data_IF_864729410272
#
_entry.id   IF_864729410272
#
_cell.length_a   1.000
_cell.length_b   1.000
_cell.length_c   1.000
_cell.angle_alpha   90.00
_cell.angle_beta   90.00
_cell.angle_gamma   90.00
#
_symmetry.space_group_name_H-M   'P 1'
#
loop_
_entity.id
_entity.type
_entity.pdbx_description
1 polymer ?
#
# COMPACT_ATOMS: atom_id res chain seq x y z
N UNK A 1 23.66 13.35 2.78
CA UNK A 1 23.05 12.29 3.10
C UNK A 1 21.72 11.67 3.13
N UNK A 2 21.96 10.74 2.56
CA UNK A 2 20.65 10.18 2.12
C UNK A 2 19.44 9.96 2.83
N UNK A 3 18.68 9.80 2.54
CA UNK A 3 17.11 9.05 3.02
C UNK A 3 17.01 7.91 3.65
N UNK A 4 16.27 8.21 4.53
CA UNK A 4 15.80 6.62 5.26
C UNK A 4 14.09 6.78 4.94
N UNK A 5 13.47 6.07 4.30
CA UNK A 5 12.33 5.35 3.78
C UNK A 5 11.40 4.23 4.02
N UNK A 6 10.80 4.03 4.57
CA UNK A 6 9.94 2.99 5.26
C UNK A 6 8.40 2.97 3.73
N UNK A 7 8.77 1.73 3.38
CA UNK A 7 7.50 1.42 2.13
C UNK A 7 6.75 0.09 2.66
N UNK A 8 5.00 0.09 2.11
CA UNK A 8 4.53 -0.64 2.71
C UNK A 8 3.51 -0.90 1.52
N UNK A 9 2.82 -1.97 1.61
CA UNK A 9 1.60 -1.93 0.70
C UNK A 9 0.32 -2.77 0.68
N UNK A 10 -0.45 -2.53 0.26
CA UNK A 10 -1.92 -3.37 0.13
C UNK A 10 -2.29 -4.16 1.61
N UNK A 11 -2.34 -3.30 2.74
CA UNK A 11 -2.70 -4.04 3.85
C UNK A 11 -4.12 -4.33 4.02
N UNK A 12 -5.11 -3.99 3.11
CA UNK A 12 -6.60 -4.65 3.03
C UNK A 12 -7.20 -4.14 4.59
N UNK A 13 -7.50 -3.44 4.89
CA UNK A 13 -8.04 -3.29 5.93
C UNK A 13 -8.88 -3.83 5.69
N UNK A 14 -9.93 -4.60 6.83
CA UNK A 14 -11.12 -5.28 6.56
C UNK A 14 -12.09 -5.63 7.93
N UNK A 15 -12.80 -5.24 7.92
CA UNK A 15 -13.66 -5.08 9.74
C UNK A 15 -13.55 -6.59 10.55
N UNK A 16 -13.64 -8.12 9.49
CA UNK A 16 -13.33 -9.06 9.97
C UNK A 16 -11.88 -9.27 10.87
N UNK A 17 -10.82 -8.19 10.31
CA UNK A 17 -9.10 -8.72 11.13
C UNK A 17 -9.34 -7.04 11.64
N UNK A 18 -8.32 -7.38 12.99
CA UNK A 18 -8.08 -6.16 13.50
C UNK A 18 -6.79 -5.41 13.30
N UNK A 19 -7.04 -4.32 13.79
CA UNK A 19 -5.78 -3.56 13.28
C UNK A 19 -4.92 -2.70 14.08
N UNK A 20 -4.33 -3.92 15.32
CA UNK A 20 -3.09 -3.72 16.23
C UNK A 20 -1.80 -3.68 15.35
N UNK A 21 -1.64 -4.20 13.95
CA UNK A 21 -0.78 -4.49 13.37
C UNK A 21 -0.38 -2.99 13.03
N UNK A 22 -1.16 -2.23 13.30
CA UNK A 22 -0.95 -0.81 13.00
C UNK A 22 -0.29 -0.37 13.99
N UNK A 23 -0.28 -0.42 14.91
CA UNK A 23 0.39 -0.25 16.57
C UNK A 23 1.50 -0.25 16.31
N UNK A 24 2.23 -1.49 16.21
CA UNK A 24 3.55 -1.87 15.89
C UNK A 24 4.13 -1.46 14.73
N UNK A 25 3.49 -1.24 14.12
CA UNK A 25 4.00 -0.12 12.77
C UNK A 25 4.79 1.29 13.31
N UNK A 26 3.43 1.84 13.79
CA UNK A 26 3.59 3.09 14.16
C UNK A 26 4.48 3.30 15.11
N UNK A 27 4.73 2.29 16.32
CA UNK A 27 5.84 2.32 17.20
C UNK A 27 7.11 2.20 16.58
N UNK A 28 7.23 1.03 15.38
CA UNK A 28 8.47 1.07 14.71
C UNK A 28 9.20 2.09 13.95
N UNK A 29 7.84 2.93 12.97
CA UNK A 29 8.51 4.06 12.59
C UNK A 29 8.84 5.22 13.64
N UNK A 30 8.11 5.18 14.91
CA UNK A 30 8.88 6.38 15.68
C UNK A 30 10.01 5.89 16.58
N UNK A 31 10.38 4.93 16.67
CA UNK A 31 11.68 4.52 17.01
C UNK A 31 12.60 4.81 15.44
N UNK A 32 12.51 4.29 14.24
CA UNK A 32 13.28 3.95 13.13
C UNK A 32 13.63 5.66 12.74
N UNK A 33 12.57 6.71 12.85
CA UNK A 33 12.64 8.32 12.60
C UNK A 33 13.00 8.54 11.12
N UNK A 34 11.94 7.77 10.29
CA UNK A 34 12.54 7.58 8.61
C UNK A 34 11.62 9.06 8.45
N UNK A 35 12.75 9.51 7.02
CA UNK A 35 12.45 10.72 6.61
C UNK A 35 10.81 10.98 5.96
N UNK A 36 10.67 10.06 5.37
CA UNK A 36 8.79 9.36 4.42
C UNK A 36 8.91 7.73 4.48
N UNK A 37 7.45 7.93 4.70
CA UNK A 37 6.64 6.86 4.67
C UNK A 37 6.11 6.45 3.41
N UNK A 38 5.82 5.63 2.67
CA UNK A 38 4.96 5.42 1.03
C UNK A 38 4.29 4.32 1.73
N UNK A 39 2.76 4.69 1.81
CA UNK A 39 2.02 3.53 1.37
C UNK A 39 1.43 3.72 -0.12
N UNK A 40 1.70 2.54 -0.60
CA UNK A 40 1.70 1.78 -1.93
C UNK A 40 0.08 1.68 -2.61
N UNK A 41 -0.46 1.64 -1.68
CA UNK A 41 -2.43 1.54 -2.11
C UNK A 41 -2.38 0.19 -1.66
N UNK A 42 -4.21 -0.43 -1.86
CA UNK A 42 -5.16 -0.76 -1.06
C UNK A 42 -5.02 -1.11 0.42
N UNK A 43 -4.72 0.27 0.91
CA UNK A 43 -4.77 0.43 2.09
C UNK A 43 -6.31 -0.26 2.21
N UNK A 44 -6.97 0.44 2.24
CA UNK A 44 -8.60 -0.03 2.56
C UNK A 44 -9.02 -1.57 1.80
N UNK A 45 -9.53 -2.34 2.24
CA UNK A 45 -10.19 -3.67 1.52
C UNK A 45 -11.20 -2.81 0.53
N UNK A 46 -12.60 -2.50 0.65
CA UNK A 46 -13.47 -1.96 0.04
C UNK A 46 -13.82 -3.52 -0.23
N UNK A 47 -14.45 -4.32 0.77
CA UNK A 47 -14.94 -5.45 0.37
C UNK A 47 -16.68 -5.21 0.23
N UNK A 48 -17.43 -4.57 0.86
CA UNK A 48 -18.50 -4.16 0.32
C UNK A 48 -18.70 -3.37 -0.97
N UNK A 49 -17.87 -3.52 -1.23
CA UNK A 49 -18.01 -2.53 -3.04
C UNK A 49 -17.47 -3.14 -3.59
N UNK A 50 -17.07 -4.68 -3.28
CA UNK A 50 -16.48 -5.67 -4.29
C UNK A 50 -17.34 -6.40 -5.38
N UNK A 51 -17.39 -6.97 -6.42
CA UNK A 51 -18.19 -6.65 -7.64
C UNK A 51 -17.89 -8.65 -7.83
N UNK A 52 -16.60 -9.25 -7.61
CA UNK A 52 -16.10 -10.47 -7.82
C UNK A 52 -16.75 -11.51 -7.04
N UNK A 53 -17.05 -11.15 -5.69
CA UNK A 53 -18.01 -11.59 -4.24
C UNK A 53 -19.47 -11.87 -4.68
N UNK A 54 -20.11 -11.38 -6.20
CA UNK A 54 -21.65 -11.07 -6.13
C UNK A 54 -22.16 -12.96 -6.74
N UNK A 55 -21.29 -13.76 -6.40
CA UNK A 55 -21.35 -15.09 -6.64
C UNK A 55 -21.48 -15.85 -5.22
N UNK A 56 -20.98 -15.48 -4.41
CA UNK A 56 -22.16 -15.74 -2.85
C UNK A 56 -22.62 -14.77 -2.03
N UNK A 57 -23.61 -14.95 -1.96
CA UNK A 57 -24.38 -14.13 -1.63
C UNK A 57 -24.39 -13.49 -0.19
N UNK A 58 -24.00 -14.78 0.69
CA UNK A 58 -23.87 -15.14 2.21
C UNK A 58 -22.37 -14.29 2.50
N UNK A 59 -21.70 -14.25 1.79
CA UNK A 59 -20.67 -13.21 1.71
C UNK A 59 -20.84 -11.67 1.53
N UNK A 60 -21.72 -11.11 0.55
CA UNK A 60 -22.10 -9.83 0.88
C UNK A 60 -22.92 -9.43 2.13
N UNK A 61 -23.63 -10.10 2.27
CA UNK A 61 -24.85 -10.07 3.45
C UNK A 61 -24.49 -9.67 4.69
N UNK A 62 -22.71 -9.61 5.12
CA UNK A 62 -22.33 -9.09 6.24
C UNK A 62 -21.03 -7.64 5.75
N UNK A 63 -21.20 -7.31 4.95
CA UNK A 63 -20.32 -6.36 4.57
C UNK A 63 -21.49 -4.88 4.51
N UNK A 64 -20.73 -3.86 4.99
CA UNK A 64 -21.31 -2.55 5.03
C UNK A 64 -20.05 -1.72 4.80
N UNK A 65 -20.58 -0.81 4.17
CA UNK A 65 -19.41 0.13 3.96
C UNK A 65 -19.04 1.51 4.79
N UNK A 66 -20.31 1.79 5.60
CA UNK A 66 -19.22 2.51 6.48
C UNK A 66 -18.74 1.47 7.65
N UNK A 67 -18.80 0.15 7.94
CA UNK A 67 -17.49 -0.02 8.81
C UNK A 67 -16.35 -0.53 8.13
N UNK A 68 -16.44 -0.53 6.70
CA UNK A 68 -14.86 -0.64 6.15
C UNK A 68 -13.97 0.54 6.03
N UNK A 69 -15.25 1.77 6.20
CA UNK A 69 -14.60 3.42 5.68
C UNK A 69 -14.28 3.62 7.50
N UNK A 70 -14.76 2.82 8.65
CA UNK A 70 -14.27 3.53 9.87
C UNK A 70 -13.22 2.63 10.32
N UNK A 71 -12.88 1.18 9.67
CA UNK A 71 -11.75 0.62 10.07
C UNK A 71 -10.61 0.56 9.60
N UNK A 72 -10.94 1.76 8.37
CA UNK A 72 -10.17 1.90 7.56
C UNK A 72 -9.05 3.16 8.07
N UNK A 73 -10.30 4.29 8.78
CA UNK A 73 -9.76 5.41 9.40
C UNK A 73 -9.31 4.73 10.54
N UNK A 74 -9.35 4.09 11.58
CA UNK A 74 -9.32 3.49 12.77
C UNK A 74 -7.57 3.14 12.37
N UNK A 75 -6.99 2.09 11.45
CA UNK A 75 -5.67 2.25 11.17
C UNK A 75 -5.12 2.88 10.85
N UNK A 76 -5.64 4.06 9.99
CA UNK A 76 -4.36 4.82 10.09
C UNK A 76 -4.41 5.55 10.98
N UNK A 77 -5.63 5.91 12.22
CA UNK A 77 -5.21 6.71 13.53
C UNK A 77 -4.36 5.74 14.43
N UNK A 78 -3.81 4.43 14.38
CA UNK A 78 -2.85 3.69 14.97
C UNK A 78 -1.86 3.85 14.68
N UNK A 79 -1.82 3.53 13.24
CA UNK A 79 -0.26 4.45 12.47
C UNK A 79 0.34 5.33 13.10
N UNK A 80 -0.39 6.11 13.20
CA UNK A 80 0.00 8.02 13.54
C UNK A 80 -0.22 8.38 14.86
N UNK A 81 -0.91 7.55 15.85
CA UNK A 81 -0.80 7.54 17.35
C UNK A 81 -0.13 8.27 18.24
N UNK A 82 1.43 7.70 18.03
CA UNK A 82 3.02 8.53 18.58
C UNK A 82 2.86 9.32 18.18
N UNK A 83 3.02 9.19 16.89
CA UNK A 83 3.48 11.21 16.53
C UNK A 83 2.48 12.21 16.82
N UNK A 84 1.04 11.77 17.25
CA UNK A 84 0.21 13.08 17.59
C UNK A 84 -0.01 12.93 18.64
N UNK A 85 0.75 12.08 19.89
CA UNK A 85 0.77 12.63 21.32
C UNK A 85 1.93 12.73 21.79
N UNK A 86 3.17 12.60 20.77
CA UNK A 86 4.78 12.76 21.43
C UNK A 86 4.76 13.71 20.75
N UNK A 87 5.98 14.64 21.40
CA UNK A 87 6.17 16.13 20.44
C UNK A 87 7.75 15.73 19.60
N UNK A 88 7.39 14.75 19.22
CA UNK A 88 8.88 14.10 18.05
C UNK A 88 7.97 14.32 16.70
N UNK A 89 9.25 14.97 15.76
CA UNK A 89 8.71 15.14 14.29
C UNK A 89 8.54 14.06 13.62
N UNK A 90 7.17 14.08 12.89
CA UNK A 90 6.52 12.75 11.83
C UNK A 90 7.28 12.83 11.46
N UNK A 91 7.52 12.03 10.31
CA UNK A 91 7.38 11.52 9.04
C UNK A 91 6.85 12.31 8.11
N UNK A 92 7.37 12.30 6.80
CA UNK A 92 5.64 12.81 5.50
C UNK A 92 5.81 11.57 5.19
N UNK A 93 4.15 11.58 5.14
CA UNK A 93 3.32 10.21 4.57
C UNK A 93 2.90 10.60 3.22
N UNK A 94 3.15 9.69 1.78
CA UNK A 94 2.77 9.69 1.14
C UNK A 94 1.73 8.69 0.64
N UNK A 95 0.43 8.50 0.01
CA UNK A 95 -0.03 7.54 -0.39
C UNK A 95 -0.59 7.60 -1.49
N UNK A 96 -0.72 6.49 -2.17
CA UNK A 96 -1.53 6.49 -3.44
C UNK A 96 -2.70 5.15 -3.23
N UNK A 97 -3.35 5.74 -4.59
CA UNK A 97 -4.50 4.86 -4.65
C UNK A 97 -4.43 3.87 -5.27
N UNK A 98 -4.96 2.79 -4.42
CA UNK A 98 -5.02 1.11 -4.91
C UNK A 98 -6.07 0.86 -5.53
N UNK A 99 -6.31 -0.67 -6.49
CA UNK A 99 -7.54 -0.88 -7.22
C UNK A 99 -8.46 -1.37 -5.66
N UNK A 100 -8.47 -1.30 -5.07
CA UNK A 100 -9.44 -1.18 -3.41
C UNK A 100 -10.40 -0.12 -3.28
N UNK A 101 -9.33 0.77 -2.88
CA UNK A 101 -9.76 2.29 -2.59
C UNK A 101 -10.58 2.97 -4.45
N UNK A 102 -10.55 2.43 -5.74
CA UNK A 102 -10.80 2.83 -6.58
C UNK A 102 -12.05 2.18 -7.03
N UNK A 103 -12.68 1.06 -6.23
CA UNK A 103 -13.96 0.45 -6.52
C UNK A 103 -14.94 1.43 -5.36
N UNK A 104 -14.75 2.73 -5.26
CA UNK A 104 -15.31 3.96 -4.67
C UNK A 104 -16.28 4.19 -5.63
N UNK A 105 -14.74 4.88 -6.55
CA UNK A 105 -15.43 5.55 -7.84
C UNK A 105 -15.62 5.06 -8.75
N UNK A 106 -15.43 3.41 -9.04
CA UNK A 106 -15.98 2.43 -10.24
C UNK A 106 -17.51 2.44 -9.83
N UNK A 107 -17.76 2.25 -8.35
CA UNK A 107 -19.65 2.05 -7.95
C UNK A 107 -19.99 3.50 -8.04
N UNK A 108 -19.83 4.53 -7.65
CA UNK A 108 -20.31 5.82 -8.27
C UNK A 108 -20.48 5.92 -9.98
N UNK A 109 -19.39 5.52 -10.86
CA UNK A 109 -19.60 5.73 -12.14
C UNK A 109 -20.79 4.97 -12.66
N UNK A 110 -20.46 3.65 -12.06
CA UNK A 110 -21.70 2.98 -12.80
C UNK A 110 -23.08 2.45 -11.73
N UNK A 111 -23.56 3.56 -10.71
CA UNK A 111 -24.73 4.44 -10.54
C UNK A 111 -24.22 5.51 -9.13
N UNK A 112 -24.46 6.25 -9.93
CA UNK A 112 -24.31 7.91 -9.63
C UNK A 112 -25.28 8.64 -8.66
N UNK A 113 -26.47 7.59 -8.58
CA UNK A 113 -27.20 7.75 -7.32
C UNK A 113 -27.04 7.40 -5.78
N UNK A 114 -25.71 6.75 -5.90
CA UNK A 114 -24.74 6.04 -4.79
C UNK A 114 -24.14 7.31 -4.34
N UNK A 115 -23.57 8.27 -5.04
CA UNK A 115 -22.50 9.28 -4.83
C UNK A 115 -23.63 9.93 -3.48
N UNK A 116 -22.92 10.52 -2.48
CA UNK A 116 -23.10 11.36 -1.27
C UNK A 116 -22.68 11.23 -0.58
N UNK A 117 -22.15 12.32 0.38
CA UNK A 117 -20.77 12.55 1.44
C UNK A 117 -21.56 12.15 2.75
N UNK A 118 -22.52 12.31 3.28
CA UNK A 118 -23.49 11.96 4.25
C UNK A 118 -24.36 10.64 4.38
N UNK A 119 -24.93 10.54 3.16
CA UNK A 119 -25.82 9.09 3.10
C UNK A 119 -25.33 8.21 1.91
N UNK A 120 -24.57 8.85 1.28
CA UNK A 120 -24.03 8.01 0.17
C UNK A 120 -22.54 7.82 0.11
N UNK A 121 -22.13 7.12 -0.74
CA UNK A 121 -20.54 6.99 -0.95
C UNK A 121 -19.95 7.69 -1.53
N UNK A 122 -18.63 8.01 -0.70
CA UNK A 122 -17.74 9.12 -1.40
C UNK A 122 -16.29 8.55 -1.23
N UNK A 123 -15.05 8.63 -2.12
CA UNK A 123 -14.03 8.85 -1.73
C UNK A 123 -13.12 9.28 -0.70
N UNK A 124 -13.92 10.51 -0.30
CA UNK A 124 -13.45 11.76 0.71
C UNK A 124 -13.84 11.02 1.76
N UNK A 125 -14.78 9.99 2.16
CA UNK A 125 -15.06 9.05 3.37
C UNK A 125 -13.63 8.59 4.11
N UNK A 126 -12.38 8.03 3.27
CA UNK A 126 -11.36 7.65 3.63
C UNK A 126 -10.22 8.88 3.89
N UNK A 127 -10.95 9.87 3.83
CA UNK A 127 -10.15 11.20 4.56
C UNK A 127 -8.34 11.44 4.39
N UNK A 128 -8.15 10.81 3.20
CA UNK A 128 -6.84 10.78 2.42
C UNK A 128 -6.11 12.17 2.99
N UNK A 129 -6.55 13.37 2.85
CA UNK A 129 -6.25 14.49 3.09
C UNK A 129 -5.54 14.97 4.44
N UNK A 130 -6.52 14.25 5.51
CA UNK A 130 -5.82 13.95 6.82
C UNK A 130 -4.83 13.20 7.08
N UNK A 131 -4.45 11.94 6.32
CA UNK A 131 -3.81 10.60 6.73
C UNK A 131 -2.81 11.10 6.00
N UNK A 132 -2.61 11.91 5.17
CA UNK A 132 -1.52 11.79 4.27
C UNK A 132 -0.95 13.17 3.64
N UNK A 133 0.39 13.91 3.56
CA UNK A 133 0.80 14.66 3.10
C UNK A 133 0.65 15.09 1.51
N UNK A 134 0.79 14.00 0.71
CA UNK A 134 0.15 14.03 -0.74
C UNK A 134 -0.30 12.76 -0.54
N UNK A 135 -1.19 12.51 -1.79
CA UNK A 135 -2.10 11.28 -1.87
C UNK A 135 -2.15 11.08 -3.51
N UNK A 136 -1.82 10.42 -3.93
CA UNK A 136 -1.84 10.60 -5.91
C UNK A 136 -3.07 9.52 -5.68
N UNK A 137 -3.86 9.78 -6.42
CA UNK A 137 -4.86 9.40 -7.22
C UNK A 137 -4.97 8.70 -8.74
N UNK A 138 -5.67 7.43 -9.15
CA UNK A 138 -6.02 7.50 -10.30
C UNK A 138 -5.75 8.39 -10.79
N UNK A 139 -5.50 8.53 -12.41
CA UNK A 139 -5.33 9.16 -13.56
C UNK A 139 -5.32 8.50 -14.49
N UNK A 140 -6.21 8.95 -15.06
CA UNK A 140 -6.77 8.13 -16.35
C UNK A 140 -7.30 6.73 -16.28
N UNK A 141 -7.63 6.29 -15.18
CA UNK A 141 -7.87 5.10 -15.11
C UNK A 141 -7.12 3.66 -14.73
N UNK A 142 -5.86 4.32 -14.61
CA UNK A 142 -4.28 3.73 -14.28
C UNK A 142 -3.95 4.15 -12.45
N UNK A 143 -3.21 3.85 -11.77
CA UNK A 143 -2.81 3.72 -10.84
C UNK A 143 -1.53 5.17 -11.30
N UNK A 144 -1.47 6.64 -10.33
CA UNK A 144 -0.49 7.50 -10.52
C UNK A 144 1.06 6.94 -10.30
N UNK A 145 1.90 7.42 -10.75
CA UNK A 145 3.16 7.41 -10.58
C UNK A 145 3.91 8.74 -10.45
N UNK A 146 4.50 8.92 -9.19
CA UNK A 146 4.94 9.51 -8.60
C UNK A 146 6.73 9.50 -8.03
N UNK A 147 7.36 10.41 -8.20
CA UNK A 147 9.15 10.24 -8.19
C UNK A 147 9.14 10.80 -6.87
N UNK A 148 10.49 10.09 -6.12
CA UNK A 148 10.66 10.44 -4.92
C UNK A 148 12.54 10.36 -4.55
N UNK A 149 13.32 11.42 -4.83
CA UNK A 149 14.56 11.07 -4.89
C UNK A 149 14.90 9.83 -5.67
N UNK A 150 14.35 10.33 -6.99
CA UNK A 150 14.89 9.17 -8.22
C UNK A 150 14.39 7.76 -7.91
N UNK A 151 13.60 6.96 -7.11
CA UNK A 151 12.81 6.33 -7.56
C UNK A 151 11.44 6.61 -7.94
N UNK A 152 10.68 5.71 -8.66
CA UNK A 152 9.13 5.99 -9.01
C UNK A 152 8.45 5.04 -8.17
N UNK A 153 7.36 5.84 -7.88
CA UNK A 153 6.31 4.96 -6.88
C UNK A 153 4.74 4.26 -7.73
N UNK A 154 4.17 3.32 -7.14
CA UNK A 154 2.85 3.54 -8.40
C UNK A 154 2.65 2.27 -7.21
N UNK A 155 0.91 2.05 -6.83
CA UNK A 155 0.36 0.82 -6.45
C UNK A 155 0.67 0.01 -7.54
N UNK A 156 1.21 -0.31 -8.73
CA UNK A 156 1.14 -1.30 -9.68
C UNK A 156 1.47 -0.51 -10.95
N UNK A 157 2.71 -0.82 -11.63
CA UNK A 157 2.83 -0.45 -13.12
C UNK A 157 2.12 -1.44 -14.14
N UNK A 158 1.93 -0.59 -15.41
CA UNK A 158 0.91 -1.06 -16.48
C UNK A 158 2.20 -2.04 -17.31
N UNK A 159 1.47 -2.84 -18.03
CA UNK A 159 2.31 -3.23 -19.04
C UNK A 159 1.51 -3.95 -20.19
N UNK A 160 2.14 -3.95 -21.49
CA UNK A 160 1.66 -4.47 -22.82
C UNK A 160 0.59 -3.62 -23.31
N UNK A 161 -0.24 -4.03 -24.35
CA UNK A 161 -1.20 -3.01 -25.22
C UNK A 161 -2.52 -2.98 -24.51
N UNK A 162 -2.92 -3.55 -23.11
CA UNK A 162 -4.14 -3.13 -22.79
C UNK A 162 -4.30 -2.67 -21.31
N UNK A 163 -2.68 -2.15 -20.55
CA UNK A 163 -2.60 -1.41 -19.47
C UNK A 163 -2.56 -2.55 -18.46
N UNK A 164 -2.54 -3.79 -18.54
CA UNK A 164 -2.55 -4.84 -17.57
C UNK A 164 -1.65 -4.32 -16.21
N UNK A 165 -2.01 -4.59 -14.66
CA UNK A 165 -0.60 -4.65 -13.83
C UNK A 165 0.42 -5.95 -14.12
N UNK A 166 1.78 -5.19 -14.02
CA UNK A 166 2.97 -6.31 -14.18
C UNK A 166 2.67 -7.11 -13.39
N UNK A 167 3.07 -8.21 -13.28
CA UNK A 167 3.39 -9.43 -12.11
C UNK A 167 3.99 -10.42 -12.84
N UNK A 168 3.85 -11.51 -12.11
CA UNK A 168 4.63 -12.60 -12.83
C UNK A 168 5.97 -13.34 -11.26
N UNK A 169 6.75 -14.14 -11.62
CA UNK A 169 7.36 -15.25 -10.56
C UNK A 169 8.75 -13.70 -10.52
N UNK A 170 9.27 -13.30 -11.75
CA UNK A 170 10.25 -12.53 -11.69
C UNK A 170 9.69 -11.09 -11.87
N UNK A 171 8.71 -10.08 -10.98
CA UNK A 171 8.14 -8.99 -11.46
C UNK A 171 9.37 -8.00 -11.05
N UNK A 172 10.25 -7.70 -9.85
CA UNK A 172 11.09 -6.94 -9.89
C UNK A 172 12.24 -6.34 -11.35
N UNK A 173 12.01 -8.08 -11.92
CA UNK A 173 13.25 -7.83 -13.11
C UNK A 173 12.52 -7.39 -14.29
N UNK A 174 11.21 -7.42 -14.22
CA UNK A 174 10.19 -7.00 -15.15
C UNK A 174 9.86 -5.60 -15.07
N UNK A 175 10.16 -5.10 -13.82
CA UNK A 175 9.79 -3.20 -13.89
C UNK A 175 11.38 -2.95 -14.38
N UNK A 176 12.21 -3.71 -14.29
CA UNK A 176 13.49 -2.66 -14.67
C UNK A 176 13.78 -3.02 -16.05
N UNK A 177 13.03 -3.86 -17.00
CA UNK A 177 12.84 -4.39 -18.03
C UNK A 177 12.09 -3.38 -19.22
N UNK A 178 10.65 -2.76 -17.88
CA UNK A 178 9.98 -2.04 -19.08
C UNK A 178 10.33 -0.60 -18.33
N UNK A 179 10.47 -0.11 -17.06
CA UNK A 179 10.90 1.48 -16.75
C UNK A 179 12.23 2.03 -17.06
N UNK A 180 12.77 1.01 -16.97
CA UNK A 180 15.06 1.61 -17.51
C UNK A 180 14.80 2.61 -16.11
N UNK A 181 14.22 2.75 -14.89
CA UNK A 181 14.51 3.44 -14.14
C UNK A 181 14.14 2.72 -12.51
N UNK A 182 14.81 2.98 -11.42
CA UNK A 182 14.34 2.74 -10.24
C UNK A 182 12.82 2.72 -9.84
N UNK A 183 12.30 1.66 -9.48
CA UNK A 183 10.62 1.79 -9.56
C UNK A 183 10.32 0.63 -8.18
N UNK A 184 9.49 0.78 -7.64
CA UNK A 184 8.90 0.52 -6.50
C UNK A 184 7.28 0.30 -6.58
N UNK A 185 6.70 -0.89 -6.31
CA UNK A 185 5.38 -1.24 -6.55
C UNK A 185 4.57 -2.26 -5.37
N UNK A 186 3.64 -2.42 -5.06
CA UNK A 186 2.94 -3.63 -4.87
C UNK A 186 2.27 -4.19 -5.36
N UNK A 187 0.86 -4.31 -5.15
CA UNK A 187 -0.16 -4.91 -5.80
C UNK A 187 -0.50 -6.58 -6.08
N UNK A 188 0.86 -7.53 -5.76
CA UNK A 188 1.00 -8.90 -6.13
C UNK A 188 1.19 -9.29 -5.36
N UNK A 189 1.24 -8.80 -3.93
CA UNK A 189 1.60 -9.29 -2.35
C UNK A 189 2.92 -10.20 -2.55
N UNK A 190 3.65 -10.27 -3.39
CA UNK A 190 4.71 -10.95 -3.54
C UNK A 190 5.83 -9.84 -2.84
N UNK A 191 7.15 -10.44 -2.37
CA UNK A 191 8.26 -9.75 -2.45
C UNK A 191 9.26 -10.38 -3.58
N UNK A 192 9.94 -9.14 -4.16
CA UNK A 192 10.93 -9.31 -5.25
C UNK A 192 11.71 -8.13 -5.39
N UNK A 193 12.83 -8.37 -5.44
CA UNK A 193 14.02 -7.22 -5.47
C UNK A 193 15.03 -7.53 -7.17
N UNK A 194 15.21 -6.85 -7.80
CA UNK A 194 16.18 -6.96 -8.52
C UNK A 194 17.04 -5.80 -8.59
N UNK A 195 18.62 -5.99 -8.30
CA UNK A 195 19.43 -4.85 -9.36
C UNK A 195 19.69 -4.67 -10.28
N UNK A 196 20.17 -3.65 -10.81
CA UNK A 196 20.54 -4.09 -12.35
C UNK A 196 22.15 -2.82 -12.38
N UNK A 197 22.59 -3.28 -12.33
CA UNK A 197 24.05 -2.78 -12.50
C UNK A 197 24.39 -2.33 -14.04
N UNK A 198 24.58 -1.07 -14.93
CA UNK A 198 25.13 -0.44 -15.64
C UNK A 198 26.22 0.28 -16.15
N UNK A 199 26.33 0.30 -16.82
CA UNK A 199 27.79 1.45 -17.07
C UNK A 199 27.40 2.88 -16.98
N UNK A 200 25.97 3.20 -16.86
CA UNK A 200 25.61 4.62 -16.32
C UNK A 200 26.04 4.37 -14.93
N UNK A 201 26.77 5.94 -14.09
CA UNK A 201 27.47 5.94 -12.96
C UNK A 201 26.26 5.37 -11.63
N UNK A 202 24.97 5.36 -11.78
CA UNK A 202 24.17 4.68 -10.68
C UNK A 202 23.10 3.82 -11.38
N UNK A 203 23.11 2.55 -11.05
CA UNK A 203 22.29 1.43 -11.27
C UNK A 203 21.33 1.22 -11.19
N UNK A 204 20.12 0.63 -11.44
CA UNK A 204 18.54 0.58 -11.11
C UNK A 204 18.38 -0.30 -9.97
N UNK A 205 17.23 -0.33 -9.58
CA UNK A 205 16.64 -1.19 -8.52
C UNK A 205 15.45 -1.33 -8.51
N UNK A 206 14.65 -2.44 -9.06
CA UNK A 206 12.90 -2.92 -9.11
C UNK A 206 13.03 -3.73 -7.77
N UNK A 207 11.96 -3.10 -7.02
CA UNK A 207 11.16 -3.24 -5.91
C UNK A 207 10.14 -3.83 -5.84
N UNK A 208 9.53 -4.96 -5.62
CA UNK A 208 7.85 -5.09 -5.16
C UNK A 208 7.95 -5.34 -3.82
N UNK A 209 6.73 -4.72 -3.11
CA UNK A 209 6.99 -4.75 -1.62
C UNK A 209 6.41 -5.58 -0.74
N UNK A 210 5.23 -6.25 -1.63
CA UNK A 210 5.13 -7.46 -0.49
C UNK A 210 3.23 -6.51 -0.29
N UNK A 211 3.17 -7.02 1.11
CA UNK A 211 1.78 -6.72 1.42
C UNK A 211 1.71 -6.46 2.59
N UNK A 212 0.68 -5.93 3.74
CA UNK A 212 0.74 -5.55 5.12
C UNK A 212 -0.49 -6.12 5.47
N UNK A 213 -1.00 -7.32 5.15
CA UNK A 213 -2.20 -8.24 5.40
C UNK A 213 -2.01 -8.59 6.69
N UNK A 214 -3.14 -8.37 7.54
CA UNK A 214 -3.60 -9.25 8.80
C UNK A 214 -3.73 -10.61 8.48
N UNK A 215 -4.30 -11.32 7.57
CA UNK A 215 -5.55 -12.48 7.61
C UNK A 215 -4.82 -13.16 6.36
N UNK A 216 -4.64 -14.40 6.23
CA UNK A 216 -5.03 -15.17 4.73
C UNK A 216 -6.26 -14.65 3.79
N UNK A 217 -6.09 -14.82 2.81
CA UNK A 217 -7.64 -14.42 1.88
C UNK A 217 -7.99 -15.99 1.85
N UNK A 218 -9.21 -16.46 1.89
CA UNK A 218 -10.09 -17.93 1.40
C UNK A 218 -10.01 -18.34 0.31
N UNK A 219 -10.47 -17.22 -0.56
CA UNK A 219 -10.30 -17.30 -1.85
C UNK A 219 -9.04 -17.34 -2.56
N UNK A 220 -7.55 -17.24 -2.12
CA UNK A 220 -6.39 -17.46 -2.69
C UNK A 220 -6.11 -18.59 -2.66
N UNK A 221 -6.03 -19.21 -1.43
CA UNK A 221 -5.75 -20.79 -1.38
C UNK A 221 -4.29 -21.04 -1.34
N UNK A 222 -3.66 -21.81 -2.06
CA UNK A 222 -2.02 -21.84 -2.08
C UNK A 222 -1.48 -20.40 -2.45
N UNK A 223 -1.92 -19.71 -3.03
CA UNK A 223 -1.38 -18.71 -3.26
C UNK A 223 -0.76 -17.61 -2.32
N UNK A 224 -1.45 -17.47 -1.13
CA UNK A 224 -1.29 -16.89 0.36
C UNK A 224 0.12 -17.18 0.78
N UNK A 225 0.99 -18.67 0.31
CA UNK A 225 2.45 -18.80 0.60
C UNK A 225 2.91 -18.39 -0.39
N UNK A 226 2.64 -17.65 -1.22
CA UNK A 226 3.67 -16.80 -2.21
C UNK A 226 3.83 -15.39 -1.72
N UNK A 227 2.69 -15.23 -1.09
CA UNK A 227 2.38 -13.94 -0.50
C UNK A 227 3.65 -13.28 0.64
N UNK A 228 4.38 -12.06 0.98
CA UNK A 228 5.06 -11.86 2.03
C UNK A 228 4.40 -10.89 2.55
N UNK A 229 4.26 -10.29 4.11
CA UNK A 229 3.39 -9.61 5.05
C UNK A 229 4.49 -8.78 5.68
N UNK A 230 4.93 -7.36 5.77
CA UNK A 230 5.76 -6.36 6.25
C UNK A 230 6.32 -5.00 5.72
N UNK A 231 7.09 -4.87 5.51
CA UNK A 231 7.57 -3.46 5.49
C UNK A 231 9.15 -3.52 4.71
N UNK A 232 9.37 -2.59 3.87
CA UNK A 232 10.44 -2.16 3.16
C UNK A 232 10.79 -1.16 3.85
N UNK A 233 12.43 -1.39 4.59
CA UNK A 233 13.23 -0.06 4.80
C UNK A 233 13.71 -0.03 3.86
N UNK A 234 14.18 1.40 3.53
CA UNK A 234 15.25 1.97 2.60
C UNK A 234 16.31 2.85 3.18
N UNK A 235 17.64 2.65 3.21
CA UNK A 235 18.44 3.14 3.69
C UNK A 235 19.34 4.07 2.53
N UNK A 236 19.46 5.11 3.09
CA UNK A 236 20.76 6.03 2.39
C UNK A 236 19.97 6.29 0.67
N UNK A 237 18.84 6.51 0.45
CA UNK A 237 18.27 6.89 -0.85
C UNK A 237 18.38 7.80 -1.32
N UNK A 238 18.84 7.93 -2.65
CA UNK A 238 19.86 9.26 -3.23
C UNK A 238 19.67 8.46 -4.93
N UNK A 239 19.77 9.52 -5.45
CA UNK A 239 19.12 9.42 -7.11
C UNK A 239 18.85 7.90 -7.44
N UNK A 240 17.61 7.37 -6.86
CA UNK A 240 17.31 6.24 -7.05
C UNK A 240 18.06 4.58 -6.82
N UNK A 241 19.25 5.40 -5.79
CA UNK A 241 19.76 4.14 -5.45
C UNK A 241 19.80 4.21 -3.98
N UNK A 242 19.70 2.92 -2.69
CA UNK A 242 19.22 2.66 -1.61
C UNK A 242 19.97 1.17 -1.24
N UNK A 243 19.74 0.99 0.28
CA UNK A 243 20.23 -0.35 0.96
C UNK A 243 18.69 -0.70 1.42
N UNK A 244 17.90 -2.14 0.57
CA UNK A 244 16.90 -2.13 1.08
C UNK A 244 17.00 -3.04 1.82
N UNK A 245 15.84 -3.34 2.98
CA UNK A 245 16.08 -4.20 4.52
C UNK A 245 14.34 -4.13 4.57
N UNK A 246 13.90 -6.02 4.53
CA UNK A 246 12.55 -6.25 4.90
C UNK A 246 12.39 -6.60 6.18
N UNK A 247 11.25 -6.09 6.66
CA UNK A 247 11.00 -6.50 8.03
C UNK A 247 9.42 -6.96 7.90
N UNK A 248 9.50 -8.45 7.84
CA UNK A 248 8.03 -9.37 8.62
C UNK A 248 7.12 -8.50 9.40
N UNK A 249 6.09 -8.70 9.50
CA UNK A 249 5.20 -8.34 10.12
C UNK A 249 5.47 -9.18 11.35
N UNK A 250 5.49 -10.45 11.00
CA UNK A 250 5.91 -11.19 12.63
C UNK A 250 7.21 -10.60 13.31
N UNK A 251 8.34 -10.34 12.61
CA UNK A 251 9.19 -9.95 12.88
C UNK A 251 8.59 -8.09 14.42
N UNK A 252 7.61 -7.51 13.36
CA UNK A 252 7.21 -6.22 14.14
C UNK A 252 6.80 -6.55 14.96
N UNK A 253 5.70 -7.87 15.25
CA UNK A 253 4.71 -8.21 16.01
C UNK A 253 6.10 -8.71 17.47
N UNK A 254 6.82 -9.27 17.39
CA UNK A 254 7.71 -10.26 18.31
C UNK A 254 8.43 -8.35 18.89
N UNK A 255 8.48 -7.72 17.81
CA UNK A 255 9.20 -6.25 18.52
C UNK A 255 8.49 -5.59 19.57
N UNK A 256 7.28 -5.57 19.25
CA UNK A 256 5.91 -4.25 19.74
C UNK A 256 4.27 -4.66 19.78
N UNK A 257 4.47 -6.39 20.15
CA UNK A 257 3.15 -6.83 19.67
C UNK A 257 2.61 -7.08 21.14
N UNK A 258 3.57 -6.99 22.37
CA UNK A 258 3.37 -7.15 23.54
C UNK A 258 2.92 -5.50 25.03
N UNK A 259 2.60 -4.85 24.02
CA UNK A 259 2.99 -3.52 24.39
C UNK A 259 0.92 -2.95 25.08
#
# INVERSE_FOLDING_TARGET
MGKTVVVFSCAHVDPSVGNERFNWLGEFLYDLKPDYVVDLGDGADMRSLNTFDTRYPEAIVSQNYEADIEHYNDAQERLRWKFRHHKRKRPSFFGFEGNHEHRIKKAIKTDPRLEGSKYGISFGHLQTKSWFDEYHEYENGAPAIFDYDGVSYAHFFSSGNFGSAMSGLHHANGLLAHRHHSSTCGHSHKRDLKFKDSSHPNGTIGLVAGCYKGAEEGWAGQANREWWSGVVVKREVSNGMYEPQFISQAALRGMYGET
#
